data_IF_623301660796
#
_entry.id   IF_623301660796
#
_cell.length_a   1.000
_cell.length_b   1.000
_cell.length_c   1.000
_cell.angle_alpha   90.00
_cell.angle_beta   90.00
_cell.angle_gamma   90.00
#
_symmetry.space_group_name_H-M   'P 1'
#
loop_
_entity.id
_entity.type
_entity.pdbx_description
1 polymer ?
#
# COMPACT_ATOMS: atom_id res chain seq x y z
N UNK A 1 -43.75 -78.20 1.81
CA UNK A 1 -41.95 -78.58 1.95
C UNK A 1 -41.48 -78.29 0.63
N UNK A 2 -40.96 -77.33 0.28
CA UNK A 2 -39.35 -77.90 -0.15
C UNK A 2 -38.84 -76.15 -0.37
N UNK A 3 -37.57 -75.62 0.48
CA UNK A 3 -37.11 -74.25 -0.12
C UNK A 3 -36.12 -74.56 -0.53
N UNK A 4 -35.67 -74.20 -2.12
CA UNK A 4 -34.38 -74.24 -2.78
C UNK A 4 -33.88 -72.29 -2.48
N UNK A 5 -32.65 -72.31 -1.38
CA UNK A 5 -32.30 -71.00 -0.96
C UNK A 5 -30.94 -70.97 -2.98
N UNK A 6 -31.11 -69.95 -3.31
CA UNK A 6 -30.37 -69.70 -5.23
C UNK A 6 -29.43 -69.21 -4.04
N UNK A 7 -28.31 -69.41 -3.93
CA UNK A 7 -27.11 -68.37 -4.02
C UNK A 7 -26.46 -67.05 -4.86
N UNK A 8 -26.32 -66.03 -4.91
CA UNK A 8 -25.99 -65.07 -5.69
C UNK A 8 -25.12 -63.70 -5.48
N UNK A 9 -23.85 -64.41 -5.13
CA UNK A 9 -22.82 -62.65 -5.12
C UNK A 9 -23.50 -61.63 -4.45
N UNK A 10 -22.82 -61.46 -3.48
CA UNK A 10 -22.56 -59.69 -2.94
C UNK A 10 -21.52 -59.47 -3.57
N UNK A 11 -22.24 -58.62 -4.93
CA UNK A 11 -20.83 -57.34 -5.78
C UNK A 11 -20.47 -56.44 -4.26
N UNK A 12 -18.93 -56.80 -3.56
CA UNK A 12 -18.36 -55.24 -2.81
C UNK A 12 -17.99 -54.54 -4.09
N UNK A 13 -18.35 -53.64 -4.37
CA UNK A 13 -17.66 -52.36 -5.66
C UNK A 13 -16.85 -51.75 -4.84
N UNK A 14 -16.05 -52.19 -4.67
CA UNK A 14 -14.45 -51.22 -4.40
C UNK A 14 -14.06 -49.90 -5.35
N UNK A 15 -15.18 -48.65 -4.54
CA UNK A 15 -14.93 -47.64 -5.54
C UNK A 15 -13.65 -47.07 -5.26
N UNK A 16 -12.78 -47.58 -5.98
CA UNK A 16 -11.38 -47.04 -6.50
C UNK A 16 -11.47 -45.39 -7.16
N UNK A 17 -11.63 -44.06 -6.32
CA UNK A 17 -10.70 -43.18 -6.94
C UNK A 17 -10.69 -42.50 -8.51
N UNK A 18 -11.93 -41.89 -8.73
CA UNK A 18 -11.67 -40.66 -9.45
C UNK A 18 -12.18 -39.52 -8.83
N UNK A 19 -11.81 -38.83 -7.57
CA UNK A 19 -11.81 -37.41 -7.25
C UNK A 19 -11.58 -37.06 -8.27
N UNK A 20 -12.00 -36.36 -9.64
CA UNK A 20 -11.59 -35.17 -10.31
C UNK A 20 -11.35 -33.67 -9.29
N UNK A 21 -10.26 -33.48 -9.27
CA UNK A 21 -9.87 -32.53 -8.74
C UNK A 21 -10.45 -31.36 -9.94
N UNK A 22 -11.13 -30.77 -9.22
CA UNK A 22 -11.53 -28.97 -9.96
C UNK A 22 -10.27 -28.85 -8.70
N UNK A 23 -8.96 -29.04 -9.84
CA UNK A 23 -7.74 -28.19 -9.58
C UNK A 23 -8.74 -26.87 -10.48
N UNK A 24 -9.45 -26.57 -9.74
CA UNK A 24 -9.84 -24.04 -10.27
C UNK A 24 -7.80 -24.42 -10.30
N UNK A 25 -7.67 -23.60 -11.28
CA UNK A 25 -6.45 -23.34 -12.12
C UNK A 25 -6.91 -21.80 -11.43
N UNK A 26 -6.24 -21.61 -9.98
CA UNK A 26 -5.88 -20.34 -9.89
C UNK A 26 -5.37 -19.55 -10.94
N UNK A 27 -6.42 -19.04 -11.53
CA UNK A 27 -5.61 -17.73 -13.21
C UNK A 27 -4.60 -17.19 -12.54
N UNK A 28 -3.51 -17.35 -12.81
CA UNK A 28 -2.28 -16.59 -12.92
C UNK A 28 -2.13 -15.39 -14.01
N UNK A 29 -3.12 -14.49 -13.62
CA UNK A 29 -3.83 -13.28 -14.20
C UNK A 29 -4.15 -12.52 -13.47
N UNK A 30 -3.63 -12.74 -12.13
CA UNK A 30 -4.31 -11.46 -10.97
C UNK A 30 -3.86 -10.06 -10.97
N UNK A 31 -4.52 -9.68 -12.58
CA UNK A 31 -3.40 -8.10 -12.86
C UNK A 31 -4.07 -6.97 -11.98
N UNK A 32 -4.55 -7.72 -10.75
CA UNK A 32 -4.87 -6.49 -9.27
C UNK A 32 -4.15 -5.70 -9.25
N UNK A 33 -4.62 -4.32 -8.53
CA UNK A 33 -4.56 -3.17 -8.26
C UNK A 33 -3.64 -3.32 -7.08
N UNK A 34 -3.00 -2.38 -6.38
CA UNK A 34 -1.97 -2.27 -5.25
C UNK A 34 -3.37 -1.45 -4.32
N UNK A 35 -4.15 -0.64 -5.32
CA UNK A 35 -5.45 0.28 -4.92
C UNK A 35 -6.61 -1.02 -5.02
N UNK A 36 -6.89 -2.07 -5.62
CA UNK A 36 -7.77 -3.06 -5.59
C UNK A 36 -7.09 -3.75 -4.75
N UNK A 37 -5.95 -4.08 -4.19
CA UNK A 37 -5.83 -5.11 -2.95
C UNK A 37 -5.85 -4.63 -1.97
N UNK A 38 -5.45 -3.66 -1.63
CA UNK A 38 -5.49 -2.60 -0.58
C UNK A 38 -6.99 -2.33 0.31
N UNK A 39 -7.88 -1.76 -0.96
CA UNK A 39 -8.98 -1.55 -1.41
C UNK A 39 -9.91 -2.66 -0.30
N UNK A 40 -9.72 -3.94 -1.01
CA UNK A 40 -10.30 -5.48 -1.03
C UNK A 40 -9.63 -5.43 0.29
N UNK A 41 -8.58 -5.56 0.77
CA UNK A 41 -8.08 -5.92 2.11
C UNK A 41 -8.85 -5.03 3.17
N UNK A 42 -8.60 -3.82 3.02
CA UNK A 42 -9.65 -3.45 4.07
C UNK A 42 -10.81 -3.31 3.91
N UNK A 43 -11.79 -3.69 3.02
CA UNK A 43 -12.84 -3.80 3.14
C UNK A 43 -13.54 -4.56 4.87
N UNK A 44 -14.27 -4.55 5.48
CA UNK A 44 -14.73 -5.01 6.83
C UNK A 44 -13.66 -4.61 7.56
N UNK A 45 -12.95 -3.40 7.46
CA UNK A 45 -12.03 -2.72 8.62
C UNK A 45 -12.72 -2.22 9.41
N UNK A 46 -12.67 -2.14 10.78
CA UNK A 46 -13.11 -1.17 11.91
C UNK A 46 -12.46 0.31 11.86
N UNK A 47 -11.32 0.38 11.09
CA UNK A 47 -10.83 1.65 11.27
C UNK A 47 -11.29 2.34 10.32
N UNK A 48 -11.36 3.99 10.71
CA UNK A 48 -11.76 4.93 9.96
C UNK A 48 -10.23 5.41 8.97
N UNK A 49 -10.24 5.20 7.40
CA UNK A 49 -9.48 5.41 7.08
C UNK A 49 -9.86 6.46 5.99
N UNK A 50 -8.82 7.82 5.82
CA UNK A 50 -9.31 8.67 4.76
C UNK A 50 -8.56 8.04 3.40
N UNK A 51 -8.84 8.19 2.25
CA UNK A 51 -8.00 7.87 0.75
C UNK A 51 -7.99 6.44 0.89
N UNK A 52 -9.21 5.25 1.14
CA UNK A 52 -9.51 3.95 1.81
C UNK A 52 -7.43 3.01 2.61
N UNK A 53 -6.84 3.92 2.83
CA UNK A 53 -5.77 3.26 3.72
C UNK A 53 -5.07 4.24 4.97
N UNK A 54 -5.27 5.60 4.43
CA UNK A 54 -4.73 6.31 5.60
C UNK A 54 -5.92 6.78 6.82
N UNK A 55 -4.95 5.78 8.23
CA UNK A 55 -5.43 5.61 9.60
C UNK A 55 -5.56 7.23 9.86
N UNK A 56 -6.81 7.58 10.26
CA UNK A 56 -6.88 9.07 10.49
C UNK A 56 -6.28 8.86 12.29
N UNK A 57 -6.47 10.29 13.08
CA UNK A 57 -5.55 10.63 13.60
C UNK A 57 -7.13 9.94 14.85
N UNK A 58 -6.96 9.00 15.93
CA UNK A 58 -8.20 9.57 17.17
C UNK A 58 -7.43 10.29 18.19
N UNK A 59 -6.09 10.50 18.56
CA UNK A 59 -5.63 11.49 19.53
C UNK A 59 -5.17 12.64 19.39
N UNK A 60 -5.31 13.87 19.99
CA UNK A 60 -5.23 15.67 19.80
C UNK A 60 -3.47 15.81 19.16
N UNK A 61 -2.85 14.25 19.89
CA UNK A 61 -1.02 15.14 18.77
C UNK A 61 -1.10 14.35 17.74
N UNK A 62 -1.87 13.41 17.15
CA UNK A 62 -1.99 13.03 15.75
C UNK A 62 -2.67 13.84 14.60
N UNK A 63 -3.49 14.37 15.28
CA UNK A 63 -4.67 15.67 15.10
C UNK A 63 -3.84 16.78 14.73
N UNK A 64 -3.37 17.32 15.58
CA UNK A 64 -1.96 18.69 15.18
C UNK A 64 -1.39 18.18 13.82
N UNK A 65 -0.63 16.75 13.88
CA UNK A 65 0.05 16.33 12.37
C UNK A 65 -0.71 16.33 11.14
N UNK A 66 -2.05 16.29 11.27
CA UNK A 66 -2.95 15.88 10.35
C UNK A 66 -3.30 17.80 10.00
N UNK A 67 -3.83 18.84 10.43
CA UNK A 67 -4.37 19.75 10.69
C UNK A 67 -3.14 20.77 10.37
N UNK A 68 -2.13 20.92 10.45
CA UNK A 68 -1.05 21.86 10.53
C UNK A 68 -0.21 21.64 9.39
N UNK A 69 -0.62 21.70 8.16
CA UNK A 69 -0.44 21.33 6.96
C UNK A 69 1.38 20.84 6.57
N UNK A 70 1.30 19.29 7.55
CA UNK A 70 2.37 18.10 6.84
C UNK A 70 3.76 17.98 7.52
N UNK A 71 4.18 18.91 8.59
CA UNK A 71 5.34 18.78 8.74
C UNK A 71 5.78 17.78 10.04
N UNK A 72 4.57 16.63 10.04
CA UNK A 72 5.20 15.63 10.92
C UNK A 72 5.76 14.27 9.94
N UNK A 73 7.47 14.96 9.89
CA UNK A 73 8.50 14.21 9.41
C UNK A 73 8.99 13.28 10.43
N UNK A 74 9.12 12.62 9.91
CA UNK A 74 10.53 12.10 10.62
C UNK A 74 11.58 12.61 11.05
N UNK A 75 12.79 12.35 11.98
CA UNK A 75 13.39 13.64 12.50
C UNK A 75 14.96 13.29 11.75
N UNK A 76 15.43 14.15 10.61
CA UNK A 76 16.93 13.88 10.78
C UNK A 76 17.89 14.17 11.69
N UNK A 77 18.63 13.10 11.72
CA UNK A 77 19.79 12.68 12.81
C UNK A 77 21.03 14.06 12.26
N UNK A 78 21.95 14.01 12.98
CA UNK A 78 23.25 14.72 12.98
C UNK A 78 24.62 14.28 12.24
N UNK A 79 24.29 12.45 11.39
CA UNK A 79 24.59 12.50 10.34
C UNK A 79 23.96 12.11 9.09
N UNK A 80 22.86 13.11 9.23
CA UNK A 80 22.02 13.17 7.75
C UNK A 80 21.34 12.19 7.50
N UNK A 81 21.40 11.11 8.32
CA UNK A 81 20.10 10.11 7.95
C UNK A 81 19.46 10.59 8.70
N UNK A 82 17.80 9.58 8.33
CA UNK A 82 16.48 10.17 8.95
C UNK A 82 15.74 8.04 9.61
N UNK A 83 16.25 8.53 10.69
CA UNK A 83 15.77 6.69 11.51
C UNK A 83 14.53 6.93 11.64
N UNK A 84 13.78 5.36 11.27
CA UNK A 84 12.77 5.25 11.37
C UNK A 84 12.84 4.25 12.36
N UNK A 85 12.11 3.52 13.76
CA UNK A 85 12.27 2.48 14.42
C UNK A 85 10.95 2.01 14.43
N UNK A 86 11.45 0.72 14.34
CA UNK A 86 10.14 -0.32 14.01
C UNK A 86 10.50 -1.30 15.07
N UNK A 87 8.93 -1.95 15.12
CA UNK A 87 8.57 -3.41 16.07
C UNK A 87 7.69 -4.25 14.45
N UNK A 88 8.36 -5.20 14.73
CA UNK A 88 7.30 -6.69 13.82
C UNK A 88 6.96 -7.37 14.67
N UNK A 89 5.59 -7.64 14.38
CA UNK A 89 4.63 -8.46 15.16
C UNK A 89 5.14 -10.08 15.06
N UNK A 90 5.46 -10.58 16.16
CA UNK A 90 5.75 -12.14 16.19
C UNK A 90 4.48 -13.12 15.31
N UNK A 91 3.89 -12.34 14.63
CA UNK A 91 2.62 -13.32 14.13
C UNK A 91 3.07 -13.50 13.07
N UNK A 92 3.80 -12.71 11.92
CA UNK A 92 4.59 -13.19 10.55
C UNK A 92 5.54 -14.38 10.59
N UNK A 93 5.34 -15.00 9.41
CA UNK A 93 6.13 -16.02 9.05
C UNK A 93 7.59 -15.28 8.80
N UNK A 94 8.72 -16.48 8.80
CA UNK A 94 10.29 -15.77 8.32
C UNK A 94 9.98 -15.21 7.00
N UNK A 95 9.47 -15.81 6.04
CA UNK A 95 9.36 -15.48 4.65
C UNK A 95 8.77 -14.09 4.88
N UNK A 96 7.88 -13.90 5.69
CA UNK A 96 6.69 -12.36 5.95
C UNK A 96 7.41 -11.52 5.89
N UNK A 97 8.60 -11.82 7.15
CA UNK A 97 9.39 -10.83 8.21
C UNK A 97 10.67 -10.51 7.15
N UNK A 98 11.07 -11.37 5.79
CA UNK A 98 11.98 -11.07 5.00
C UNK A 98 11.65 -10.35 3.91
N UNK A 99 10.09 -10.53 3.77
CA UNK A 99 9.32 -9.59 2.67
C UNK A 99 9.25 -8.03 3.08
N UNK A 100 8.75 -8.10 4.33
CA UNK A 100 8.81 -6.37 4.97
C UNK A 100 10.20 -5.84 4.89
N UNK A 101 11.65 -6.60 5.56
CA UNK A 101 13.13 -6.10 5.93
C UNK A 101 13.32 -5.90 3.96
N UNK A 102 13.12 -6.54 3.19
CA UNK A 102 13.65 -6.18 1.76
C UNK A 102 12.79 -4.57 1.27
N UNK A 103 11.07 -4.96 1.83
CA UNK A 103 10.57 -3.62 1.74
C UNK A 103 12.21 -2.14 2.22
N UNK A 104 11.52 -2.59 3.41
CA UNK A 104 12.39 -1.69 3.83
C UNK A 104 13.82 -1.46 3.38
N UNK A 105 14.47 -2.16 3.16
CA UNK A 105 15.94 -2.10 2.77
C UNK A 105 15.95 -1.35 1.76
N UNK A 106 15.23 -1.73 0.51
CA UNK A 106 15.00 -1.02 -0.54
C UNK A 106 14.83 0.76 -0.61
N UNK A 107 14.94 1.39 0.65
CA UNK A 107 14.41 2.43 0.49
C UNK A 107 15.88 3.23 0.83
N UNK A 108 16.86 2.27 2.17
CA UNK A 108 18.39 2.88 2.27
C UNK A 108 19.23 2.99 1.62
N UNK A 109 19.19 1.83 -0.13
CA UNK A 109 19.98 2.30 -1.35
C UNK A 109 19.41 3.60 -1.73
N UNK A 110 18.41 4.25 -1.79
CA UNK A 110 18.12 5.21 -3.21
C UNK A 110 17.69 6.18 -1.65
N UNK A 111 17.54 6.45 -0.92
CA UNK A 111 16.99 7.48 0.20
C UNK A 111 18.18 7.65 1.17
N UNK A 112 18.00 8.78 2.39
CA UNK A 112 18.43 8.74 3.87
C UNK A 112 17.74 8.07 4.79
N UNK A 113 16.51 7.50 4.40
CA UNK A 113 15.62 6.79 5.30
C UNK A 113 16.41 5.31 5.70
N UNK A 114 16.35 4.66 6.95
CA UNK A 114 16.87 3.58 7.87
C UNK A 114 15.67 3.60 8.36
N UNK A 115 15.05 2.39 8.26
CA UNK A 115 14.02 1.84 9.10
C UNK A 115 15.59 0.96 10.20
N UNK A 116 15.03 0.82 11.13
CA UNK A 116 15.86 0.62 12.21
C UNK A 116 15.38 -0.57 13.48
N UNK A 117 15.47 -1.25 13.62
CA UNK A 117 15.17 -2.14 14.70
C UNK A 117 14.67 -0.97 15.90
N UNK A 118 14.00 -1.25 16.63
CA UNK A 118 13.55 -0.02 17.64
C UNK A 118 14.27 -0.56 18.79
N UNK A 119 14.94 0.32 19.78
CA UNK A 119 14.94 -0.37 21.16
C UNK A 119 14.30 0.46 22.25
N UNK A 120 14.98 2.00 22.41
CA UNK A 120 14.16 2.84 22.90
C UNK A 120 13.66 4.29 22.67
N UNK A 121 13.08 3.82 21.22
CA UNK A 121 12.47 5.30 21.12
C UNK A 121 11.19 5.30 21.46
N UNK A 122 10.57 6.61 21.63
CA UNK A 122 8.85 6.33 22.05
C UNK A 122 8.33 6.58 20.64
N UNK A 123 8.66 6.88 19.99
CA UNK A 123 7.92 6.96 18.29
C UNK A 123 8.60 6.11 17.51
N UNK A 124 7.86 5.21 17.21
CA UNK A 124 8.04 4.47 16.04
C UNK A 124 6.80 3.32 15.61
N UNK A 125 7.44 2.98 14.47
CA UNK A 125 6.07 1.68 13.72
C UNK A 125 5.96 0.59 14.51
N UNK A 126 4.90 0.26 14.89
CA UNK A 126 4.57 -1.02 15.19
C UNK A 126 3.60 -2.06 13.65
N UNK A 127 4.72 -2.68 13.62
CA UNK A 127 4.47 -3.59 12.52
C UNK A 127 3.40 -4.70 12.50
N UNK A 128 2.16 -4.91 12.12
CA UNK A 128 0.76 -5.71 12.76
C UNK A 128 -0.11 -6.18 11.92
N UNK A 129 -0.47 -7.48 11.73
CA UNK A 129 -1.19 -8.33 10.97
C UNK A 129 -2.85 -7.68 11.65
N UNK A 130 -3.31 -6.54 11.17
CA UNK A 130 -4.93 -6.11 11.43
C UNK A 130 -5.50 -6.67 10.91
N UNK A 131 -6.83 -6.25 10.14
CA UNK A 131 -8.10 -6.34 8.97
C UNK A 131 -7.40 -4.59 8.31
N UNK A 132 -6.39 -5.13 7.43
CA UNK A 132 -6.18 -4.36 6.08
C UNK A 132 -4.70 -3.78 5.77
N UNK A 133 -4.11 -3.38 4.82
CA UNK A 133 -3.45 -2.11 4.43
C UNK A 133 -3.54 -1.02 5.17
N UNK A 134 -3.00 -0.81 5.89
CA UNK A 134 -3.15 1.00 6.23
C UNK A 134 -1.84 1.59 7.23
N UNK A 135 -1.43 2.83 7.11
CA UNK A 135 -0.75 3.55 7.89
C UNK A 135 -1.59 4.68 8.15
N UNK A 136 -0.66 5.65 8.94
CA UNK A 136 -0.79 6.85 9.84
C UNK A 136 0.09 7.39 8.63
N UNK A 137 -0.51 8.87 8.92
CA UNK A 137 0.16 9.79 8.05
C UNK A 137 1.76 10.32 8.49
N UNK A 138 2.45 10.18 7.77
CA UNK A 138 3.94 10.70 9.13
C UNK A 138 4.35 10.30 10.40
N UNK A 139 4.93 11.13 10.78
CA UNK A 139 5.27 10.41 12.26
C UNK A 139 4.44 11.21 13.10
N UNK A 140 3.82 10.77 13.90
CA UNK A 140 2.61 10.83 14.95
C UNK A 140 3.39 11.13 16.34
N UNK A 141 4.41 10.57 16.18
CA UNK A 141 5.37 10.61 18.04
C UNK A 141 5.43 10.29 18.69
N UNK A 142 4.50 9.10 18.32
CA UNK A 142 4.43 7.54 19.78
C UNK A 142 4.60 7.05 19.13
N UNK A 143 3.78 5.65 19.66
CA UNK A 143 3.58 4.19 18.89
C UNK A 143 2.56 4.45 17.67
N UNK A 144 2.89 3.97 16.37
CA UNK A 144 2.12 3.86 15.43
C UNK A 144 1.77 2.87 14.75
N UNK A 145 0.45 2.63 14.46
CA UNK A 145 0.50 1.37 13.51
C UNK A 145 0.70 1.40 12.04
N UNK A 146 1.05 0.57 11.49
CA UNK A 146 1.64 0.25 10.23
C UNK A 146 0.81 -1.45 9.90
N UNK A 147 -0.08 -1.38 9.46
CA UNK A 147 -0.81 -2.69 9.27
C UNK A 147 -0.60 -3.39 8.04
N UNK A 148 0.18 -4.36 8.02
CA UNK A 148 0.15 -4.98 6.87
C UNK A 148 -0.95 -6.31 6.92
N UNK A 149 -1.89 -6.78 6.68
CA UNK A 149 -2.98 -8.24 7.09
C UNK A 149 -1.62 -9.07 6.58
N UNK A 150 -1.48 -10.20 6.85
CA UNK A 150 -0.36 -11.45 6.60
C UNK A 150 -0.62 -12.34 5.46
N UNK A 151 -1.89 -11.76 5.30
CA UNK A 151 -2.77 -12.90 3.57
C UNK A 151 -2.61 -12.12 2.66
N UNK A 152 -3.22 -10.51 2.41
CA UNK A 152 -2.93 -9.83 1.45
C UNK A 152 -1.66 -8.81 1.22
N UNK A 153 -1.79 -8.11 2.20
CA UNK A 153 -0.63 -7.07 2.15
C UNK A 153 1.01 -7.21 1.72
N UNK A 154 1.25 -9.02 2.49
CA UNK A 154 2.55 -8.93 2.69
C UNK A 154 3.37 -8.76 0.95
N UNK A 155 3.35 -7.95 -0.17
CA UNK A 155 3.65 -7.50 -1.43
C UNK A 155 4.67 -6.30 -1.14
N UNK A 156 6.11 -6.93 -2.00
CA UNK A 156 7.10 -5.54 -2.01
C UNK A 156 6.61 -3.91 -2.10
N UNK A 157 5.58 -3.98 -2.93
CA UNK A 157 5.22 -2.31 -3.87
C UNK A 157 3.90 -2.11 -2.78
N UNK A 158 2.91 -2.77 -1.71
CA UNK A 158 1.98 -2.66 -0.82
C UNK A 158 3.01 -2.34 0.63
N UNK A 159 4.04 -2.79 0.58
CA UNK A 159 4.77 -2.23 2.31
C UNK A 159 4.93 -1.19 1.70
N UNK A 160 6.07 -0.89 0.63
CA UNK A 160 6.79 0.08 0.07
C UNK A 160 5.62 1.18 0.41
N UNK A 161 4.21 1.55 -0.32
CA UNK A 161 3.17 2.48 -0.39
C UNK A 161 2.56 2.34 1.45
N UNK A 162 2.98 1.74 2.15
CA UNK A 162 2.20 1.89 3.26
C UNK A 162 3.63 2.50 4.21
N UNK A 163 4.86 2.32 4.23
CA UNK A 163 5.79 2.69 4.53
C UNK A 163 5.99 4.45 4.23
N UNK A 164 5.56 4.95 2.87
CA UNK A 164 5.48 6.26 2.02
C UNK A 164 4.32 6.84 2.62
N UNK A 165 3.44 6.38 3.11
CA UNK A 165 2.14 6.87 4.02
C UNK A 165 2.42 7.64 5.40
N UNK A 166 3.77 6.30 6.30
CA UNK A 166 4.14 6.54 7.18
C UNK A 166 5.53 7.69 7.08
N UNK A 167 5.65 7.85 5.87
CA UNK A 167 7.28 9.17 5.62
C UNK A 167 6.07 10.22 5.62
N UNK A 168 4.72 10.58 5.40
CA UNK A 168 3.82 11.96 4.91
C UNK A 168 3.55 11.66 3.49
N UNK A 169 3.97 11.21 3.01
CA UNK A 169 3.36 10.68 1.62
C UNK A 169 1.47 11.10 1.23
N UNK A 170 1.20 11.19 0.76
CA UNK A 170 -0.63 11.49 0.37
C UNK A 170 -0.64 10.71 -0.72
N UNK A 171 -1.46 10.43 -1.36
CA UNK A 171 -1.80 9.76 -2.67
C UNK A 171 -1.62 10.87 -3.75
N UNK A 172 -1.26 10.17 -5.41
CA UNK A 172 -0.64 11.19 -6.08
C UNK A 172 -1.76 11.84 -6.97
N UNK A 173 -3.14 10.70 -7.08
CA UNK A 173 -4.39 11.39 -7.44
C UNK A 173 -5.06 12.39 -6.73
N UNK A 174 -4.78 12.65 -5.80
CA UNK A 174 -4.96 14.01 -4.31
C UNK A 174 -4.09 15.29 -4.63
N UNK A 175 -3.04 15.25 -5.13
CA UNK A 175 -2.44 16.14 -5.31
C UNK A 175 -3.05 17.62 -6.04
N UNK A 176 -2.92 18.91 -5.69
CA UNK A 176 -3.54 20.04 -5.91
C UNK A 176 -3.20 20.54 -7.46
N UNK A 177 -2.37 19.36 -8.00
CA UNK A 177 -2.18 20.03 -9.28
C UNK A 177 -2.65 19.23 -10.36
N UNK A 178 -3.88 18.07 -9.85
CA UNK A 178 -4.18 16.76 -10.13
C UNK A 178 -5.03 17.13 -11.55
N UNK A 179 -5.90 18.13 -11.80
CA UNK A 179 -6.99 17.80 -12.62
C UNK A 179 -6.15 18.82 -14.33
N UNK A 180 -4.59 19.24 -13.74
CA UNK A 180 -4.06 18.98 -15.26
C UNK A 180 -3.39 17.48 -15.91
N UNK A 181 -3.66 16.42 -14.84
CA UNK A 181 -3.05 15.43 -15.69
C UNK A 181 -4.39 14.12 -15.60
N UNK A 182 -5.42 14.01 -14.53
CA UNK A 182 -6.03 13.10 -14.15
C UNK A 182 -7.62 14.27 -14.65
N UNK A 183 -8.52 13.45 -15.26
CA UNK A 183 -10.19 13.83 -14.84
C UNK A 183 -10.61 12.59 -14.01
N UNK A 184 -11.51 13.15 -12.71
CA UNK A 184 -12.03 12.23 -12.47
C UNK A 184 -13.56 12.22 -12.57
N UNK A 185 -14.04 11.26 -12.98
CA UNK A 185 -15.40 10.61 -13.34
C UNK A 185 -16.41 10.22 -12.31
N UNK A 186 -17.19 11.83 -12.14
CA UNK A 186 -17.44 11.74 -10.14
C UNK A 186 -18.52 10.65 -10.66
N UNK A 187 -19.54 10.55 -11.55
CA UNK A 187 -20.55 9.93 -11.77
C UNK A 187 -20.46 8.49 -11.60
N UNK A 188 -19.07 8.08 -11.91
CA UNK A 188 -18.86 6.75 -11.59
C UNK A 188 -18.21 6.17 -10.18
N UNK A 189 -18.07 7.25 -9.69
CA UNK A 189 -17.51 7.18 -7.95
C UNK A 189 -18.52 7.12 -6.91
N UNK A 190 -18.55 5.79 -5.99
CA UNK A 190 -19.23 5.93 -5.36
C UNK A 190 -19.39 6.64 -4.20
N UNK A 191 -21.00 6.99 -4.02
CA UNK A 191 -21.64 7.90 -3.22
C UNK A 191 -20.73 8.20 -1.63
N UNK A 192 -20.29 7.25 -0.89
CA UNK A 192 -19.53 6.51 0.24
C UNK A 192 -17.92 7.28 0.04
N UNK A 193 -17.50 7.32 -1.17
CA UNK A 193 -16.34 7.19 -1.39
C UNK A 193 -15.69 8.75 -2.01
N UNK A 194 -16.70 9.56 -2.28
CA UNK A 194 -16.49 11.27 -2.81
C UNK A 194 -14.93 11.77 -2.07
N UNK A 195 -14.95 11.65 -1.14
CA UNK A 195 -13.94 12.50 0.10
C UNK A 195 -12.58 11.74 -0.30
N UNK A 196 -12.43 10.04 -0.79
CA UNK A 196 -11.11 9.70 -1.23
C UNK A 196 -10.64 10.18 -2.66
N UNK A 197 -11.29 11.31 -3.27
CA UNK A 197 -10.85 11.96 -4.23
C UNK A 197 -10.99 13.41 -4.44
N UNK A 198 -11.08 14.06 -3.07
CA UNK A 198 -10.58 15.14 -2.45
C UNK A 198 -9.29 15.56 -3.04
N UNK A 199 -8.65 16.91 -3.47
CA UNK A 199 -7.54 17.11 -3.52
C UNK A 199 -6.62 17.85 -2.19
N UNK A 200 -6.08 17.30 -1.67
CA UNK A 200 -5.04 17.86 -0.23
C UNK A 200 -4.08 19.12 -0.64
N UNK A 201 -4.47 19.77 0.12
CA UNK A 201 -3.32 20.78 0.34
C UNK A 201 -1.79 20.76 0.48
N UNK A 202 -1.32 19.99 -0.49
CA UNK A 202 -0.07 19.35 -0.34
C UNK A 202 0.82 19.98 -0.97
N UNK A 203 2.00 20.42 -0.17
CA UNK A 203 3.13 20.85 -1.22
C UNK A 203 3.78 19.80 -2.25
N UNK A 204 3.11 19.70 -3.66
CA UNK A 204 4.07 19.08 -4.39
C UNK A 204 5.75 19.08 -4.30
N UNK A 205 6.52 19.53 -3.82
CA UNK A 205 7.97 20.14 -3.56
C UNK A 205 8.15 20.91 -4.97
N UNK A 206 7.81 21.20 -5.83
CA UNK A 206 8.20 21.34 -7.26
C UNK A 206 8.29 20.38 -7.99
N UNK A 207 7.76 18.98 -7.72
CA UNK A 207 8.14 17.91 -8.41
C UNK A 207 6.75 17.43 -9.62
N UNK A 208 7.50 17.08 -10.97
CA UNK A 208 6.15 16.61 -11.19
C UNK A 208 5.68 15.23 -11.11
N UNK A 209 4.21 15.18 -11.77
CA UNK A 209 3.30 14.42 -11.34
C UNK A 209 3.50 12.97 -11.95
N UNK A 210 3.54 11.97 -11.03
CA UNK A 210 3.64 10.89 -12.20
C UNK A 210 2.76 9.64 -11.97
N UNK A 211 2.00 9.10 -13.20
CA UNK A 211 1.37 8.18 -12.95
C UNK A 211 1.94 6.91 -12.81
N UNK A 212 2.79 6.77 -12.49
CA UNK A 212 3.83 5.54 -12.32
C UNK A 212 4.06 5.42 -10.68
N UNK A 213 3.74 6.52 -9.85
CA UNK A 213 3.92 6.22 -8.51
C UNK A 213 3.55 5.25 -8.05
N UNK A 214 4.01 4.41 -7.31
CA UNK A 214 3.34 3.50 -6.33
C UNK A 214 2.32 4.11 -5.17
N UNK A 215 2.10 5.21 -5.13
CA UNK A 215 1.35 6.29 -4.23
C UNK A 215 -0.22 6.25 -5.25
N UNK A 216 -0.30 6.05 -6.52
CA UNK A 216 -1.12 6.47 -7.79
C UNK A 216 -2.46 5.31 -7.84
N UNK A 217 -3.64 5.75 -7.35
CA UNK A 217 -4.83 5.03 -7.84
C UNK A 217 -4.88 4.15 -8.79
N UNK A 218 -5.59 2.96 -9.06
CA UNK A 218 -6.01 2.87 -10.57
C UNK A 218 -6.97 3.50 -11.10
N UNK A 219 -7.54 2.80 -12.24
CA UNK A 219 -8.19 3.32 -12.57
C UNK A 219 -10.36 3.39 -12.43
N UNK A 220 -10.18 2.50 -11.40
CA UNK A 220 -11.69 2.10 -11.35
C UNK A 220 -11.94 1.80 -9.85
N UNK A 221 -10.73 2.59 -9.05
CA UNK A 221 -10.67 2.60 -7.48
C UNK A 221 -12.23 3.29 -7.51
N UNK A 222 -12.48 2.67 -6.21
CA UNK A 222 -14.17 3.30 -5.68
C UNK A 222 -15.20 3.39 -6.73
N UNK A 223 -15.05 2.45 -8.19
CA UNK A 223 -16.11 2.75 -9.22
C UNK A 223 -17.73 2.26 -8.47
N UNK A 224 -18.46 2.96 -9.01
CA UNK A 224 -19.90 2.46 -8.87
C UNK A 224 -20.57 1.57 -9.67
N UNK A 225 -19.45 0.95 -10.51
CA UNK A 225 -19.78 0.22 -11.65
C UNK A 225 -18.17 -0.29 -12.26
N UNK A 226 -18.04 -1.56 -11.86
CA UNK A 226 -16.38 -1.92 -12.11
C UNK A 226 -16.12 -2.19 -13.31
N UNK A 227 -17.36 -1.94 -14.50
CA UNK A 227 -16.77 -1.71 -16.00
C UNK A 227 -16.56 -0.28 -16.26
N UNK A 228 -16.87 0.90 -15.43
CA UNK A 228 -16.20 2.52 -15.45
C UNK A 228 -15.26 2.64 -14.39
N UNK A 229 -14.65 3.43 -15.13
CA UNK A 229 -13.24 4.13 -14.76
C UNK A 229 -13.73 5.63 -14.16
N UNK A 230 -12.98 5.80 -12.58
CA UNK A 230 -13.23 6.85 -11.85
C UNK A 230 -12.13 7.89 -12.02
N UNK A 231 -10.80 7.56 -12.33
CA UNK A 231 -10.03 7.96 -13.18
C UNK A 231 -9.70 8.10 -14.27
N UNK A 232 -9.25 9.36 -15.18
CA UNK A 232 -9.29 8.56 -16.52
C UNK A 232 -7.57 9.50 -16.69
N UNK A 233 -6.42 9.07 -17.10
CA UNK A 233 -5.50 10.06 -17.45
C UNK A 233 -5.84 11.11 -18.82
N UNK A 234 -4.84 12.03 -18.85
CA UNK A 234 -5.15 13.32 -19.53
C UNK A 234 -3.87 13.96 -20.08
N UNK A 235 -3.32 14.29 -21.22
CA UNK A 235 -4.86 14.34 -22.71
C UNK A 235 -4.47 12.85 -22.76
N UNK A 236 -3.65 11.54 -22.90
CA UNK A 236 -3.76 10.32 -22.67
C UNK A 236 -4.03 9.66 -21.94
N UNK A 237 -5.19 9.17 -22.42
CA UNK A 237 -6.36 8.02 -21.49
C UNK A 237 -6.03 6.43 -21.16
N UNK A 238 -4.49 6.11 -22.42
CA UNK A 238 -3.83 5.02 -22.37
C UNK A 238 -2.74 4.47 -21.75
N UNK A 239 -2.90 6.03 -20.78
CA UNK A 239 -1.44 5.57 -19.92
C UNK A 239 -1.66 5.31 -18.80
N UNK A 240 -1.03 4.07 -18.21
CA UNK A 240 -0.81 3.09 -17.03
C UNK A 240 -0.82 3.81 -15.77
N UNK A 241 -2.17 3.47 -14.82
CA UNK A 241 -2.03 4.35 -13.90
C UNK A 241 -2.05 2.62 -12.41
N UNK A 242 -1.66 3.07 -11.37
CA UNK A 242 -1.60 2.38 -10.28
C UNK A 242 -0.37 0.97 -10.55
N UNK A 243 0.72 0.89 -10.93
CA UNK A 243 1.51 -0.20 -10.44
C UNK A 243 2.03 -0.73 -9.43
N UNK A 244 2.31 -1.98 -9.25
CA UNK A 244 2.52 -2.16 -7.81
C UNK A 244 3.92 -3.15 -7.89
N UNK A 245 5.05 -2.98 -8.95
CA UNK A 245 6.54 -3.22 -8.86
C UNK A 245 6.93 -2.52 -7.71
N UNK A 246 7.26 -1.50 -7.70
CA UNK A 246 8.15 -0.41 -6.57
C UNK A 246 8.07 0.71 -6.51
N UNK A 247 8.29 1.67 -5.85
CA UNK A 247 8.72 3.16 -5.80
C UNK A 247 8.99 3.34 -7.01
N UNK A 248 8.51 4.22 -7.94
CA UNK A 248 9.02 4.91 -8.93
C UNK A 248 10.37 5.89 -9.11
N UNK A 249 11.29 6.17 -9.82
CA UNK A 249 12.43 7.52 -9.67
C UNK A 249 11.81 8.23 -8.58
N UNK A 250 10.31 8.84 -9.31
CA UNK A 250 9.67 10.08 -8.98
C UNK A 250 9.72 10.30 -7.18
N UNK A 251 9.10 8.78 -6.72
CA UNK A 251 8.48 8.60 -5.16
C UNK A 251 9.89 8.72 -4.72
N UNK A 252 10.54 8.05 -5.21
CA UNK A 252 12.36 8.49 -4.55
C UNK A 252 12.54 9.51 -4.41
N UNK A 253 12.31 10.58 -5.30
CA UNK A 253 12.80 12.16 -5.62
C UNK A 253 12.23 13.03 -4.10
N UNK A 254 10.95 12.93 -4.63
CA UNK A 254 10.07 13.28 -3.37
C UNK A 254 10.35 12.89 -1.81
N UNK A 255 10.64 11.46 -1.70
CA UNK A 255 11.30 11.24 -0.43
C UNK A 255 12.62 12.17 -0.29
N UNK A 256 13.61 12.24 -1.33
CA UNK A 256 14.83 12.74 -0.87
C UNK A 256 14.42 14.47 -0.87
N UNK A 257 13.79 15.11 -1.29
CA UNK A 257 13.34 16.77 -1.03
C UNK A 257 12.55 17.05 0.09
N UNK A 258 11.80 16.12 0.59
CA UNK A 258 10.97 16.52 1.62
C UNK A 258 11.98 16.10 2.97
N UNK A 259 12.71 15.06 3.17
CA UNK A 259 13.88 14.89 4.40
C UNK A 259 14.91 15.86 3.81
N UNK A 260 15.46 16.62 2.55
CA UNK A 260 15.95 17.66 2.69
C UNK A 260 17.49 16.89 2.66
N UNK A 261 17.97 15.78 1.53
CA UNK A 261 18.75 16.19 1.39
C UNK A 261 18.86 16.79 0.47
N UNK A 262 19.67 17.58 1.03
CA UNK A 262 21.12 19.04 0.07
C UNK A 262 21.86 17.61 -0.39
N UNK A 263 21.55 17.26 -1.66
CA UNK A 263 22.15 16.76 -2.29
C UNK A 263 23.53 18.32 -2.26
N UNK A 264 24.59 18.14 -1.35
CA UNK A 264 26.00 18.47 -2.16
C UNK A 264 25.76 18.20 -3.15
N UNK A 265 25.76 19.01 -3.78
CA UNK A 265 26.28 18.83 -5.10
C UNK A 265 27.53 18.05 -5.15
N UNK A 266 27.65 16.55 -5.34
CA UNK A 266 29.18 16.31 -5.42
C UNK A 266 29.27 16.20 -7.04
N UNK A 267 29.56 17.16 -7.77
CA UNK A 267 29.71 16.80 -9.19
C UNK A 267 29.31 16.20 -10.24
N UNK A 268 28.07 16.35 -10.35
CA UNK A 268 28.21 15.99 -12.02
C UNK A 268 28.41 17.22 -12.53
N UNK A 269 30.07 16.81 -12.90
CA UNK A 269 30.73 17.72 -13.66
C UNK A 269 31.71 16.62 -13.73
N UNK A 270 31.13 15.91 -14.92
CA UNK A 270 32.15 14.77 -15.52
C UNK A 270 31.65 13.84 -16.41
N UNK A 271 31.59 13.59 -17.90
CA UNK A 271 31.91 12.31 -19.07
C UNK A 271 30.10 12.04 -18.89
N UNK A 272 29.80 11.21 -20.25
CA UNK A 272 29.87 12.02 -21.67
C UNK A 272 28.64 12.13 -22.17
#
# INVERSE_FOLDING_TARGET
MDHRPTLGLVLLLLGLSLARGNDAQIDKTDNSSITSMILNSNNGTNELLLEGDILLPKTRNAMKCYKNNGRCVWMKSADHLVYVPYVISNEYSSDQVETINKAMKSFSGKTCIRFIPRTQQTAYLQIESRGGCFSSMGRVGEKQILSLAAFSCIQHGIIQHELLHALGFYHEHTRSDRDQYVRINWNYVADYATDNFQMQDNNNLNIPYDYSSVMHYDKKAFSNDLSKETITPIPDESVKIGQRREMSDIDILRVNKLYKLMCKERHIHQIC
#
